data_IF_561688324357
#
_entry.id   IF_561688324357
#
_cell.length_a   1.000
_cell.length_b   1.000
_cell.length_c   1.000
_cell.angle_alpha   90.00
_cell.angle_beta   90.00
_cell.angle_gamma   90.00
#
_symmetry.space_group_name_H-M   'P 1'
#
loop_
_entity.id
_entity.type
_entity.pdbx_description
1 polymer ?
#
# COMPACT_ATOMS: atom_id res chain seq x y z
N UNK A 1 -31.71 33.97 23.47
CA UNK A 1 -31.58 33.78 22.31
C UNK A 1 -30.77 34.00 21.34
N UNK A 2 -29.86 34.88 22.26
CA UNK A 2 -27.78 34.69 22.07
C UNK A 2 -27.63 33.58 21.50
N UNK A 3 -27.73 32.63 22.38
CA UNK A 3 -26.90 31.45 22.86
C UNK A 3 -27.61 30.25 21.33
N UNK A 4 -28.82 30.89 20.87
CA UNK A 4 -29.41 30.05 19.36
C UNK A 4 -29.07 30.71 18.39
N UNK A 5 -28.23 32.24 18.07
CA UNK A 5 -27.75 32.73 17.26
C UNK A 5 -26.17 32.13 17.32
N UNK A 6 -25.86 31.94 18.00
CA UNK A 6 -23.94 31.39 18.38
C UNK A 6 -23.66 30.05 17.81
N UNK A 7 -24.81 29.34 18.23
CA UNK A 7 -25.33 27.68 17.94
C UNK A 7 -25.52 28.02 15.96
N UNK A 8 -26.24 28.55 15.62
CA UNK A 8 -26.49 29.05 14.14
C UNK A 8 -25.62 29.48 13.30
N UNK A 9 -24.57 30.57 13.92
CA UNK A 9 -23.27 30.67 13.28
C UNK A 9 -22.67 29.36 13.67
N UNK A 10 -21.56 28.79 14.30
CA UNK A 10 -21.23 27.48 14.65
C UNK A 10 -21.81 26.39 13.31
N UNK A 11 -22.73 25.87 13.29
CA UNK A 11 -23.44 25.17 12.43
C UNK A 11 -23.05 25.53 10.64
N UNK A 12 -23.32 27.16 10.59
CA UNK A 12 -22.61 27.28 9.28
C UNK A 12 -21.46 27.26 9.04
N UNK A 13 -20.32 28.26 10.13
CA UNK A 13 -18.98 27.57 9.78
C UNK A 13 -18.81 26.05 9.85
N UNK A 14 -19.16 25.03 10.76
CA UNK A 14 -18.42 24.24 10.31
C UNK A 14 -18.73 23.07 9.26
N UNK A 15 -20.54 23.46 8.97
CA UNK A 15 -20.94 22.83 7.13
C UNK A 15 -19.85 23.38 6.18
N UNK A 16 -19.11 24.63 6.33
CA UNK A 16 -18.38 25.26 5.27
C UNK A 16 -17.12 24.88 5.36
N UNK A 17 -17.06 24.40 6.70
CA UNK A 17 -15.14 24.00 7.06
C UNK A 17 -14.63 22.37 7.04
N UNK A 18 -15.65 21.87 6.93
CA UNK A 18 -15.66 20.43 7.28
C UNK A 18 -15.47 19.49 6.07
N UNK A 19 -16.03 19.89 4.71
CA UNK A 19 -16.08 19.02 3.78
C UNK A 19 -14.50 19.20 3.34
N UNK A 20 -13.84 20.56 2.75
CA UNK A 20 -12.71 20.54 2.35
C UNK A 20 -11.72 19.97 3.83
N UNK A 21 -12.03 20.20 4.45
CA UNK A 21 -11.05 19.19 5.85
C UNK A 21 -10.87 18.09 5.48
N UNK A 22 -12.13 17.01 5.54
CA UNK A 22 -11.69 15.88 5.31
C UNK A 22 -11.49 15.25 4.34
N UNK A 23 -11.46 16.18 3.38
CA UNK A 23 -10.86 15.87 1.73
C UNK A 23 -9.63 15.47 1.78
N UNK A 24 -8.90 16.36 2.34
CA UNK A 24 -7.22 16.26 3.20
C UNK A 24 -6.90 15.87 4.00
N UNK A 25 -7.55 15.48 5.10
CA UNK A 25 -7.31 13.97 5.81
C UNK A 25 -7.47 12.99 5.22
N UNK A 26 -8.55 12.53 4.22
CA UNK A 26 -8.26 11.40 3.46
C UNK A 26 -7.47 11.20 2.45
N UNK A 27 -7.07 12.15 1.49
CA UNK A 27 -5.69 12.23 1.05
C UNK A 27 -4.58 11.87 1.63
N UNK A 28 -4.25 12.52 2.93
CA UNK A 28 -3.07 12.52 4.12
C UNK A 28 -3.24 10.74 4.46
N UNK A 29 -4.48 10.50 4.97
CA UNK A 29 -4.30 8.65 4.91
C UNK A 29 -4.07 8.18 4.07
N UNK A 30 -4.11 7.91 2.83
CA UNK A 30 -4.23 7.65 1.63
C UNK A 30 -2.74 7.72 1.35
N UNK A 31 -1.76 8.84 1.03
CA UNK A 31 -0.58 8.78 1.31
C UNK A 31 0.03 8.14 2.50
N UNK A 32 -0.09 8.49 3.23
CA UNK A 32 0.47 7.06 4.56
C UNK A 32 0.65 6.03 4.65
N UNK A 33 -0.64 5.66 4.01
CA UNK A 33 -1.15 3.89 3.36
C UNK A 33 -0.09 3.69 2.44
N UNK A 34 -0.33 4.49 1.68
CA UNK A 34 0.89 4.09 0.56
C UNK A 34 2.25 4.11 0.34
N UNK A 35 2.68 4.93 1.87
CA UNK A 35 4.13 5.10 2.28
C UNK A 35 3.83 3.98 3.24
N UNK A 36 3.39 3.19 3.78
CA UNK A 36 3.41 2.13 5.09
C UNK A 36 3.81 1.10 4.08
N UNK A 37 2.82 0.34 2.19
CA UNK A 37 3.01 -0.38 1.97
C UNK A 37 4.28 -0.06 1.18
N UNK A 38 4.93 1.18 0.80
CA UNK A 38 6.16 1.17 0.33
C UNK A 38 7.41 0.55 1.63
N UNK A 39 7.29 0.51 3.01
CA UNK A 39 8.13 -0.02 3.47
C UNK A 39 7.91 -1.61 4.36
N UNK A 40 6.30 -2.33 3.71
CA UNK A 40 6.54 -3.21 3.97
C UNK A 40 6.62 -4.08 2.34
N UNK A 41 6.86 -3.33 1.84
CA UNK A 41 7.31 -4.03 0.12
C UNK A 41 8.94 -4.58 0.24
N UNK A 42 9.65 -3.78 1.06
CA UNK A 42 10.99 -4.03 1.02
C UNK A 42 11.57 -5.09 1.87
N UNK A 43 10.55 -5.31 3.16
CA UNK A 43 10.33 -6.16 4.12
C UNK A 43 9.98 -7.55 3.43
N UNK A 44 8.81 -7.58 2.41
CA UNK A 44 8.24 -8.51 1.46
C UNK A 44 9.41 -9.14 1.14
N UNK A 45 10.16 -8.14 0.20
CA UNK A 45 11.14 -8.76 -0.48
C UNK A 45 12.44 -9.19 0.17
N UNK A 46 12.69 -9.23 1.42
CA UNK A 46 13.73 -9.94 2.71
C UNK A 46 13.13 -11.03 2.95
N UNK A 47 11.67 -11.52 2.65
CA UNK A 47 10.90 -12.66 2.89
C UNK A 47 10.81 -13.57 1.65
N UNK A 48 10.63 -12.74 0.59
CA UNK A 48 10.87 -13.76 -0.35
C UNK A 48 12.11 -14.39 -1.12
N UNK A 49 13.27 -13.39 -0.69
CA UNK A 49 14.84 -13.74 -1.10
C UNK A 49 15.42 -14.50 -0.13
N UNK A 50 14.96 -14.61 1.20
CA UNK A 50 15.22 -16.05 2.19
C UNK A 50 15.37 -17.23 1.90
N UNK A 51 16.30 -17.97 1.83
CA UNK A 51 16.45 -19.51 1.69
C UNK A 51 15.43 -19.90 3.00
N UNK A 52 14.64 -20.94 3.13
CA UNK A 52 13.64 -21.87 3.58
C UNK A 52 14.98 -22.89 4.11
N UNK A 53 15.16 -23.69 3.35
CA UNK A 53 15.84 -24.97 3.59
C UNK A 53 16.70 -24.70 2.27
N UNK A 54 18.29 -25.34 2.73
CA UNK A 54 19.43 -25.91 1.50
C UNK A 54 19.89 -26.90 1.58
N UNK A 55 19.74 -27.76 0.69
CA UNK A 55 19.99 -29.50 0.12
C UNK A 55 20.82 -29.04 -0.34
N UNK A 56 22.26 -30.31 -0.38
CA UNK A 56 23.82 -30.38 -0.41
C UNK A 56 23.68 -31.54 -2.10
N UNK A 57 23.61 -31.75 -2.76
CA UNK A 57 23.43 -32.88 -3.54
C UNK A 57 24.72 -33.74 -3.33
N UNK A 58 24.79 -34.99 -4.22
CA UNK A 58 26.46 -36.02 -3.66
C UNK A 58 27.27 -35.07 -4.91
N UNK A 59 27.02 -34.48 -5.41
CA UNK A 59 28.18 -33.75 -6.54
C UNK A 59 28.47 -32.26 -6.13
N UNK A 60 27.98 -31.66 -4.41
CA UNK A 60 28.24 -30.43 -3.99
C UNK A 60 27.64 -29.30 -4.76
N UNK A 61 26.20 -29.71 -5.29
CA UNK A 61 25.57 -28.58 -5.45
C UNK A 61 24.37 -28.13 -4.50
N UNK A 62 24.40 -26.81 -4.25
CA UNK A 62 23.25 -26.54 -3.54
C UNK A 62 21.79 -25.94 -4.17
N UNK A 63 20.93 -26.52 -3.75
CA UNK A 63 19.61 -26.15 -4.02
C UNK A 63 19.19 -25.44 -2.81
N UNK A 64 18.64 -24.41 -3.01
CA UNK A 64 17.67 -23.80 -2.08
C UNK A 64 16.43 -23.43 -2.32
N UNK A 65 15.45 -23.63 -1.45
CA UNK A 65 14.07 -23.64 -1.23
C UNK A 65 13.72 -22.19 -0.44
N UNK A 66 12.86 -21.58 -1.78
CA UNK A 66 12.24 -20.39 -1.27
C UNK A 66 10.74 -20.14 -0.94
N UNK A 67 10.02 -19.62 0.02
CA UNK A 67 9.03 -18.95 0.49
C UNK A 67 7.95 -18.83 -1.09
N UNK A 68 6.94 -18.93 -0.81
CA UNK A 68 5.81 -18.21 -1.92
C UNK A 68 4.62 -17.74 -1.01
N UNK A 69 3.79 -16.96 -1.70
CA UNK A 69 2.68 -16.34 -1.01
C UNK A 69 1.49 -16.04 -2.15
N UNK A 70 1.34 -16.82 -3.37
CA UNK A 70 0.77 -16.86 -4.39
C UNK A 70 -0.56 -15.50 -4.72
N UNK A 71 -1.52 -16.02 -3.20
CA UNK A 71 -2.67 -15.06 -3.30
C UNK A 71 -2.52 -14.19 -2.06
N UNK A 72 -3.27 -13.02 -2.45
CA UNK A 72 -3.61 -12.21 -0.95
C UNK A 72 -3.61 -12.49 0.14
N UNK A 73 -2.93 -12.46 0.97
CA UNK A 73 -2.82 -12.52 2.57
C UNK A 73 -2.20 -11.56 3.20
N UNK A 74 -2.63 -11.71 4.54
CA UNK A 74 -2.42 -10.27 5.26
C UNK A 74 -0.98 -10.14 6.11
N UNK A 75 -0.71 -9.12 5.98
CA UNK A 75 1.05 -9.28 6.39
C UNK A 75 1.03 -9.95 7.92
N UNK A 76 -0.01 -10.12 8.83
CA UNK A 76 0.60 -11.72 9.64
C UNK A 76 0.97 -12.49 9.31
N UNK A 77 0.44 -13.53 7.96
CA UNK A 77 1.49 -14.17 6.80
C UNK A 77 2.96 -14.23 6.66
N UNK A 78 2.46 -12.75 6.02
CA UNK A 78 4.63 -12.01 5.88
C UNK A 78 5.26 -12.09 7.08
N UNK A 79 4.76 -11.96 8.64
CA UNK A 79 5.28 -11.93 9.42
C UNK A 79 5.39 -13.55 10.20
N UNK A 80 5.10 -14.07 9.81
CA UNK A 80 5.30 -15.94 10.30
C UNK A 80 6.54 -16.62 9.08
N UNK A 81 6.85 -16.17 7.88
CA UNK A 81 7.58 -15.93 7.18
C UNK A 81 9.24 -15.01 7.77
N UNK A 82 9.04 -13.99 8.41
CA UNK A 82 10.13 -13.34 8.92
C UNK A 82 10.80 -13.61 9.97
N UNK A 83 11.70 -13.56 10.74
CA UNK A 83 12.69 -13.55 11.71
C UNK A 83 11.99 -12.71 12.96
N UNK A 84 12.17 -13.05 14.14
CA UNK A 84 11.20 -12.18 15.21
C UNK A 84 11.20 -10.83 15.68
N UNK A 85 12.14 -10.11 14.64
CA UNK A 85 12.35 -8.49 15.28
C UNK A 85 11.42 -7.98 13.91
N UNK A 86 10.75 -8.36 12.84
CA UNK A 86 9.99 -7.50 12.31
C UNK A 86 8.81 -7.18 12.61
N UNK A 87 8.22 -5.98 13.44
CA UNK A 87 6.89 -5.49 13.43
C UNK A 87 6.55 -4.93 12.31
N UNK A 88 5.16 -5.34 11.72
CA UNK A 88 4.80 -5.17 10.60
C UNK A 88 3.05 -5.25 10.48
N UNK A 89 2.77 -3.66 10.74
CA UNK A 89 1.61 -3.44 10.53
C UNK A 89 0.14 -4.55 9.88
N UNK A 90 -0.75 -4.51 10.72
CA UNK A 90 -1.71 -5.19 9.72
C UNK A 90 -2.66 -4.41 8.97
N UNK A 91 -2.56 -3.39 9.76
CA UNK A 91 -3.65 -2.25 9.24
C UNK A 91 -3.13 -0.96 8.53
N UNK A 92 -3.41 0.05 7.80
CA UNK A 92 -3.30 1.43 7.26
C UNK A 92 -3.63 2.40 7.88
N UNK A 93 -3.36 3.24 7.54
CA UNK A 93 -3.77 4.93 8.04
C UNK A 93 -5.17 4.90 7.59
N UNK A 94 -5.90 4.44 7.07
CA UNK A 94 -7.43 4.17 6.45
C UNK A 94 -8.02 3.25 7.40
N UNK A 95 -7.65 2.29 8.48
CA UNK A 95 -7.68 1.42 9.18
C UNK A 95 -8.47 0.20 8.45
N UNK A 96 -7.95 -0.17 6.91
CA UNK A 96 -7.88 -1.17 6.15
C UNK A 96 -6.91 -1.91 6.15
N UNK A 97 -7.11 -3.61 6.29
CA UNK A 97 -6.06 -4.32 5.77
C UNK A 97 -4.72 -4.43 4.46
N UNK A 98 -3.56 -4.54 5.36
CA UNK A 98 -2.64 -4.65 4.25
C UNK A 98 -2.33 -6.12 3.76
N UNK A 99 -2.28 -6.13 1.88
CA UNK A 99 -2.63 -7.22 1.74
C UNK A 99 -1.17 -7.55 1.36
N UNK A 100 -0.47 -8.73 1.07
CA UNK A 100 0.97 -8.94 0.88
C UNK A 100 0.57 -10.36 -0.06
N UNK A 101 1.65 -10.43 -1.06
CA UNK A 101 1.25 -11.51 -2.07
C UNK A 101 3.13 -11.17 -2.63
N UNK A 102 3.71 -12.66 -2.92
CA UNK A 102 4.95 -12.81 -3.64
C UNK A 102 5.06 -13.60 -4.07
N UNK A 103 5.79 -13.69 -5.19
CA UNK A 103 6.34 -14.71 -6.52
C UNK A 103 7.52 -14.72 -6.83
N UNK A 104 8.09 -15.94 -7.64
CA UNK A 104 9.41 -16.31 -7.71
C UNK A 104 10.24 -15.20 -8.03
N UNK A 105 9.77 -13.84 -8.86
CA UNK A 105 10.13 -12.67 -9.43
C UNK A 105 10.22 -11.69 -8.90
N UNK A 106 8.96 -11.18 -7.68
CA UNK A 106 8.89 -10.36 -7.40
C UNK A 106 7.22 -10.08 -5.66
N UNK A 107 7.63 -9.26 -5.13
CA UNK A 107 7.01 -8.60 -3.91
C UNK A 107 5.59 -7.64 -4.63
N UNK A 108 4.80 -8.17 -4.02
CA UNK A 108 3.26 -6.83 -4.12
C UNK A 108 3.05 -6.94 -2.71
N UNK A 109 2.16 -5.35 -2.86
CA UNK A 109 1.84 -5.02 -1.13
C UNK A 109 0.77 -4.64 -2.24
N UNK A 110 -0.62 -4.67 -1.66
CA UNK A 110 -1.44 -3.35 -1.54
C UNK A 110 -2.56 -3.28 -0.64
N UNK A 111 -3.27 -1.50 -0.91
CA UNK A 111 -4.12 -1.51 -0.06
C UNK A 111 -5.00 -0.75 -0.58
N UNK A 112 -6.31 -1.32 0.36
CA UNK A 112 -7.85 -0.80 -0.39
C UNK A 112 -8.42 0.73 0.35
N UNK A 113 -8.10 1.56 -1.26
CA UNK A 113 -8.87 2.97 -0.60
C UNK A 113 -10.55 2.85 -0.54
N UNK A 114 -10.86 3.62 0.01
CA UNK A 114 -12.71 3.74 0.27
C UNK A 114 -13.33 3.81 -1.22
N UNK A 115 -13.39 4.49 -1.87
CA UNK A 115 -13.70 4.94 -3.40
C UNK A 115 -12.85 4.10 -4.33
N UNK A 116 -13.47 4.37 -5.87
CA UNK A 116 -13.40 4.25 -6.60
C UNK A 116 -12.55 4.92 -7.62
N UNK A 117 -11.42 4.69 -8.27
CA UNK A 117 -10.54 5.45 -8.65
C UNK A 117 -9.69 4.26 -9.91
N UNK A 118 -9.17 4.46 -11.13
CA UNK A 118 -7.95 3.73 -11.52
C UNK A 118 -7.26 4.26 -12.03
N UNK A 119 -5.84 4.37 -12.18
CA UNK A 119 -4.70 4.47 -12.28
C UNK A 119 -4.34 5.76 -10.82
N UNK A 120 -5.13 5.58 -9.59
CA UNK A 120 -4.64 6.87 -8.89
C UNK A 120 -3.52 6.75 -8.43
N UNK A 121 -2.63 8.39 -8.31
CA UNK A 121 -1.62 7.89 -8.54
C UNK A 121 -0.10 7.28 -9.33
N UNK A 122 -0.57 7.11 -10.54
CA UNK A 122 0.20 6.51 -11.32
C UNK A 122 0.57 5.02 -10.78
N UNK A 123 0.11 4.41 -10.34
CA UNK A 123 0.05 3.02 -9.32
C UNK A 123 -1.03 2.00 -10.04
N UNK A 124 -0.44 0.93 -10.59
CA UNK A 124 -1.72 -0.34 -11.02
C UNK A 124 -2.74 -0.57 -10.06
N UNK A 125 -4.12 -0.78 -10.03
CA UNK A 125 -5.51 -0.25 -9.74
C UNK A 125 -5.96 -1.41 -10.05
N UNK A 126 -6.61 -2.17 -9.26
CA UNK A 126 -8.19 -3.26 -9.33
C UNK A 126 -8.97 -2.82 -8.64
N UNK A 127 -9.90 -3.24 -8.93
CA UNK A 127 -11.79 -2.67 -8.48
C UNK A 127 -11.73 -4.29 -7.63
N UNK A 128 -11.83 -4.76 -6.43
CA UNK A 128 -12.32 -5.29 -5.32
C UNK A 128 -13.73 -4.90 -4.38
N UNK A 129 -14.51 -5.68 -4.82
CA UNK A 129 -15.70 -5.62 -4.21
C UNK A 129 -16.15 -3.90 -3.55
N UNK A 130 -16.03 -3.00 -4.96
CA UNK A 130 -16.65 -1.50 -4.80
C UNK A 130 -15.30 -0.43 -4.28
N UNK A 131 -14.26 -1.10 -4.14
CA UNK A 131 -12.85 -0.44 -3.82
C UNK A 131 -11.99 -0.49 -4.89
N UNK A 132 -11.17 0.36 -4.54
CA UNK A 132 -9.92 0.51 -4.91
C UNK A 132 -8.73 -0.06 -4.69
N UNK A 133 -8.07 -1.21 -4.80
CA UNK A 133 -6.80 -1.64 -5.09
C UNK A 133 -6.13 -1.03 -4.96
N UNK A 134 -5.25 -0.58 -4.87
CA UNK A 134 -3.57 0.20 -5.27
C UNK A 134 -2.97 -0.92 -4.59
N UNK A 135 -1.85 -1.23 -5.83
CA UNK A 135 -0.54 -2.10 -5.62
C UNK A 135 0.52 -1.24 -5.92
N UNK A 136 1.25 -1.85 -5.01
CA UNK A 136 2.56 -1.24 -4.79
C UNK A 136 3.74 -2.75 -5.10
N UNK A 137 3.96 -2.66 -6.22
CA UNK A 137 5.44 -3.40 -6.74
C UNK A 137 6.93 -2.66 -6.29
N UNK A 138 7.90 -3.52 -6.34
CA UNK A 138 8.55 -2.82 -6.10
C UNK A 138 9.17 -3.23 -8.23
N UNK A 139 9.72 -1.75 -8.14
CA UNK A 139 9.79 -1.12 -10.13
C UNK A 139 10.08 -2.57 -10.64
N UNK A 140 8.95 -2.77 -12.07
CA UNK A 140 9.50 -3.65 -12.94
C UNK A 140 10.73 -2.90 -14.08
N UNK A 141 12.04 -3.19 -14.11
CA UNK A 141 13.02 -2.98 -14.81
C UNK A 141 12.56 -2.28 -16.67
N UNK A 142 11.60 -2.94 -16.93
CA UNK A 142 10.27 -2.80 -17.79
C UNK A 142 9.23 -2.51 -17.63
N UNK A 143 9.00 -1.30 -17.59
CA UNK A 143 7.70 -0.65 -17.38
C UNK A 143 7.47 -0.24 -19.09
N UNK A 144 6.88 -0.36 -19.80
CA UNK A 144 6.45 -0.21 -21.06
C UNK A 144 5.94 1.34 -21.22
N UNK A 145 5.67 2.22 -19.97
CA UNK A 145 6.20 2.99 -19.66
C UNK A 145 7.41 4.25 -19.18
N UNK A 146 8.32 4.78 -19.73
CA UNK A 146 9.65 5.42 -19.40
C UNK A 146 8.77 5.83 -17.52
N UNK A 147 10.18 5.60 -16.99
CA UNK A 147 10.10 5.79 -15.15
C UNK A 147 9.87 7.22 -15.30
N UNK A 148 10.32 7.81 -16.20
CA UNK A 148 9.82 9.33 -15.76
C UNK A 148 8.64 9.82 -16.38
N UNK A 149 7.54 9.14 -17.19
CA UNK A 149 6.04 9.47 -17.23
C UNK A 149 5.76 8.63 -15.57
N UNK A 150 5.60 8.01 -14.97
CA UNK A 150 5.31 7.18 -14.07
C UNK A 150 5.47 8.80 -12.64
N UNK A 151 7.11 8.49 -12.52
CA UNK A 151 7.27 9.98 -11.66
C UNK A 151 6.55 10.96 -11.73
N UNK A 152 6.07 11.64 -13.38
CA UNK A 152 5.58 12.69 -13.76
C UNK A 152 4.37 13.01 -13.05
N UNK A 153 3.46 11.48 -13.34
CA UNK A 153 1.95 10.95 -13.01
C UNK A 153 2.03 11.55 -11.63
N UNK A 154 2.67 10.86 -10.87
CA UNK A 154 3.33 10.76 -9.43
C UNK A 154 3.05 12.76 -9.13
N UNK A 155 3.93 13.15 -9.30
CA UNK A 155 4.10 14.22 -9.19
C UNK A 155 3.24 15.50 -9.35
N UNK A 156 2.57 15.41 -10.84
CA UNK A 156 1.50 15.62 -10.92
C UNK A 156 -0.35 15.78 -10.20
N UNK A 157 0.03 14.37 -9.56
CA UNK A 157 -1.40 13.92 -8.78
C UNK A 157 -0.86 14.51 -7.54
N UNK A 158 0.54 14.55 -6.72
CA UNK A 158 0.86 15.39 -5.82
C UNK A 158 0.66 16.79 -5.77
N UNK A 159 0.75 17.93 -7.08
CA UNK A 159 0.47 19.07 -7.13
C UNK A 159 -1.10 19.45 -7.32
N UNK A 160 -1.85 18.22 -7.84
CA UNK A 160 -3.38 18.45 -7.67
C UNK A 160 -3.82 18.24 -6.50
N UNK A 161 -3.35 17.38 -5.52
CA UNK A 161 -3.90 17.12 -4.13
C UNK A 161 -3.30 18.65 -3.20
N UNK A 162 -2.81 18.90 -3.91
CA UNK A 162 -1.86 20.70 -2.55
C UNK A 162 -2.74 21.66 -3.03
#
# INVERSE_FOLDING_TARGET
MEIIFVLAIIAILTAAILPPALERITEAKVDGSIGQAQMILQICEIARTKALTTSVDAQGRYTHTYGSLDNWASTTVLQSKLTTNYHIPTKNALDTQILVKFDAARCYVAVDLPFLQSDYGGYLTETVGGKTRVIVTARIKNSAYPSWVVNQKRILHDEETR
#
